data_IF_656373459876
#
_entry.id   IF_656373459876
#
_cell.length_a   1.000
_cell.length_b   1.000
_cell.length_c   1.000
_cell.angle_alpha   90.00
_cell.angle_beta   90.00
_cell.angle_gamma   90.00
#
_symmetry.space_group_name_H-M   'P 1'
#
loop_
_entity.id
_entity.type
_entity.pdbx_description
1 polymer ?
#
# COMPACT_ATOMS: atom_id res chain seq x y z
N UNK A 1 -19.92 12.36 13.20
CA UNK A 1 -18.56 12.94 12.58
C UNK A 1 -18.42 13.22 10.89
N UNK A 2 -18.54 14.27 10.32
CA UNK A 2 -18.74 14.82 9.49
C UNK A 2 -17.66 14.34 8.23
N UNK A 3 -18.48 13.07 7.42
CA UNK A 3 -17.72 12.32 6.33
C UNK A 3 -17.22 13.44 5.00
N UNK A 4 -15.88 14.45 5.13
CA UNK A 4 -15.61 15.51 4.02
C UNK A 4 -14.96 14.21 2.62
N UNK A 5 -14.53 13.08 3.32
CA UNK A 5 -14.06 12.77 2.11
C UNK A 5 -14.69 11.23 2.05
N UNK A 6 -15.88 11.04 1.44
CA UNK A 6 -16.18 9.41 1.10
C UNK A 6 -15.23 8.96 0.12
N UNK A 7 -16.10 7.56 0.24
CA UNK A 7 -15.96 6.05 -1.33
C UNK A 7 -17.01 7.28 -2.18
N UNK A 8 -15.93 6.43 -3.19
CA UNK A 8 -16.57 7.25 -4.89
C UNK A 8 -17.45 6.28 -5.48
N UNK A 9 -18.50 6.07 -7.05
CA UNK A 9 -17.73 7.16 -7.90
C UNK A 9 -17.68 8.60 -7.46
N UNK A 10 -17.02 9.12 -6.86
CA UNK A 10 -17.25 10.80 -6.73
C UNK A 10 -17.30 11.70 -8.37
N UNK A 11 -17.14 11.11 -9.31
CA UNK A 11 -17.18 11.51 -10.87
C UNK A 11 -15.91 11.66 -11.42
N UNK A 12 -15.77 12.19 -12.72
CA UNK A 12 -14.42 12.30 -13.62
C UNK A 12 -13.61 13.44 -12.97
N UNK A 13 -13.82 14.35 -12.21
CA UNK A 13 -13.36 15.47 -11.37
C UNK A 13 -13.17 15.57 -10.53
N UNK A 14 -12.96 14.70 -9.09
CA UNK A 14 -13.69 15.12 -7.72
C UNK A 14 -12.98 16.50 -7.25
N UNK A 15 -13.81 17.05 -6.00
CA UNK A 15 -13.19 17.99 -5.31
C UNK A 15 -12.37 17.52 -4.86
N UNK A 16 -10.63 17.95 -4.37
CA UNK A 16 -9.51 17.72 -3.83
C UNK A 16 -9.72 18.05 -2.22
N UNK A 17 -9.15 16.78 -1.60
CA UNK A 17 -9.69 16.80 -0.09
C UNK A 17 -9.54 18.07 0.50
N UNK A 18 -8.20 18.84 0.17
CA UNK A 18 -7.85 19.98 0.19
C UNK A 18 -8.72 20.89 -0.12
N UNK A 19 -9.26 21.32 -1.17
CA UNK A 19 -10.16 22.02 -1.53
C UNK A 19 -11.99 21.81 -0.67
N UNK A 20 -11.87 20.41 -0.26
CA UNK A 20 -13.05 20.33 0.85
C UNK A 20 -12.77 20.62 2.19
N UNK A 21 -11.69 21.37 2.42
CA UNK A 21 -11.49 22.09 3.96
C UNK A 21 -10.26 21.01 4.36
N UNK A 22 -10.06 20.02 3.87
CA UNK A 22 -9.26 18.69 4.92
C UNK A 22 -7.62 19.24 4.83
N UNK A 23 -7.22 19.15 6.08
CA UNK A 23 -5.98 19.65 6.29
C UNK A 23 -5.13 18.40 6.58
N UNK A 24 -4.05 18.27 6.54
CA UNK A 24 -2.50 17.19 7.10
C UNK A 24 -2.81 16.92 8.75
N UNK A 25 -2.68 15.96 9.06
CA UNK A 25 -2.73 15.63 10.30
C UNK A 25 -1.83 15.82 11.27
N UNK A 26 -2.22 16.68 12.30
CA UNK A 26 -1.27 17.09 13.34
C UNK A 26 -0.48 15.78 13.47
N UNK A 27 1.23 15.75 13.91
CA UNK A 27 1.71 14.99 14.51
C UNK A 27 1.39 14.26 15.93
N UNK A 28 1.34 13.49 15.56
CA UNK A 28 0.95 12.29 16.37
C UNK A 28 -0.81 11.77 16.32
N UNK A 29 -0.93 12.62 15.21
CA UNK A 29 -2.39 12.38 14.68
C UNK A 29 -2.98 11.65 13.65
N UNK A 30 -3.86 11.02 13.28
CA UNK A 30 -4.67 10.70 12.17
C UNK A 30 -5.82 11.02 11.43
N UNK A 31 -5.68 11.24 10.08
CA UNK A 31 -7.19 11.48 9.92
C UNK A 31 -7.92 10.25 9.51
N UNK A 32 -9.16 10.40 9.85
CA UNK A 32 -10.48 9.52 9.26
C UNK A 32 -11.25 10.19 8.52
N UNK A 33 -12.03 10.29 7.39
CA UNK A 33 -13.06 10.82 6.23
C UNK A 33 -12.66 12.03 6.64
N UNK A 34 -11.43 12.76 6.36
CA UNK A 34 -11.11 14.09 6.39
C UNK A 34 -11.18 15.13 7.71
N UNK A 35 -11.45 14.24 8.64
CA UNK A 35 -11.61 14.39 10.17
C UNK A 35 -10.31 13.80 10.95
N UNK A 36 -9.47 14.89 11.80
CA UNK A 36 -8.72 14.69 12.55
C UNK A 36 -8.91 13.55 13.63
N UNK A 37 -8.24 12.89 13.87
CA UNK A 37 -8.51 11.84 14.92
C UNK A 37 -7.18 11.24 15.43
N UNK A 38 -7.36 10.14 16.41
CA UNK A 38 -6.28 9.31 17.18
C UNK A 38 -6.06 8.42 15.69
N UNK A 39 -4.63 7.34 15.90
CA UNK A 39 -4.39 6.25 15.02
C UNK A 39 -5.15 5.52 15.14
N UNK A 40 -5.01 5.19 16.20
CA UNK A 40 -6.32 3.98 16.71
C UNK A 40 -7.73 3.61 16.29
N UNK A 41 -8.52 5.47 16.05
CA UNK A 41 -9.81 5.36 15.67
C UNK A 41 -9.66 5.09 14.59
N UNK A 42 -8.65 5.43 13.24
CA UNK A 42 -8.38 5.31 12.13
C UNK A 42 -8.17 3.91 11.72
N UNK A 43 -7.46 3.49 12.18
CA UNK A 43 -7.34 1.51 12.11
C UNK A 43 -8.41 1.14 12.28
N UNK A 44 -9.07 1.11 13.45
CA UNK A 44 -10.29 0.37 13.65
C UNK A 44 -11.21 0.59 12.60
N UNK A 45 -11.13 1.68 12.21
CA UNK A 45 -12.40 1.73 10.87
C UNK A 45 -11.88 0.98 9.68
N UNK A 46 -10.54 1.11 9.68
CA UNK A 46 -9.78 0.71 8.06
C UNK A 46 -9.90 -0.63 8.28
N UNK A 47 -9.46 -1.28 9.50
CA UNK A 47 -9.93 -2.73 9.91
C UNK A 47 -10.88 -3.11 9.91
N UNK A 48 -12.12 -2.70 10.14
CA UNK A 48 -13.63 -3.02 10.01
C UNK A 48 -13.67 -2.92 7.94
N UNK A 49 -13.09 -2.27 7.26
CA UNK A 49 -13.22 -2.02 5.76
C UNK A 49 -12.69 -3.01 5.39
N UNK A 50 -11.67 -3.69 5.83
CA UNK A 50 -10.70 -4.63 5.01
C UNK A 50 -11.38 -6.17 5.40
N UNK A 51 -11.78 -6.05 6.72
CA UNK A 51 -12.23 -7.85 6.91
C UNK A 51 -13.47 -7.64 6.38
N UNK A 52 -14.67 -6.50 6.21
CA UNK A 52 -15.69 -6.70 5.71
C UNK A 52 -15.68 -6.36 4.24
N UNK A 53 -15.39 -5.84 3.41
CA UNK A 53 -15.20 -5.69 2.03
C UNK A 53 -14.39 -6.76 1.51
N UNK A 54 -15.39 -6.62 -0.01
CA UNK A 54 -13.87 -7.65 -0.59
C UNK A 54 -12.80 -7.40 -1.25
N UNK A 55 -11.89 -8.83 -1.44
CA UNK A 55 -10.89 -8.68 -2.01
C UNK A 55 -9.93 -7.40 -1.70
N UNK A 56 -9.69 -7.04 0.03
CA UNK A 56 -9.15 -6.54 0.40
C UNK A 56 -7.09 -6.58 -0.17
N UNK A 57 -6.66 -5.58 -0.10
CA UNK A 57 -5.52 -5.10 -0.97
C UNK A 57 -4.51 -4.57 -0.83
N UNK A 58 -3.51 -4.88 -0.38
CA UNK A 58 -2.24 -3.67 0.14
C UNK A 58 -1.34 -3.77 -1.03
N UNK A 59 -1.43 -2.38 -1.07
CA UNK A 59 -0.59 -1.77 -2.46
C UNK A 59 1.57 -1.53 -1.83
N UNK A 60 2.18 -1.82 -1.74
CA UNK A 60 3.41 -1.67 -1.31
C UNK A 60 3.83 -1.17 -1.97
N UNK A 61 4.97 0.35 -2.32
CA UNK A 61 5.17 0.88 -2.45
C UNK A 61 6.63 0.56 -3.24
N UNK A 62 7.53 1.63 -4.04
CA UNK A 62 8.90 1.43 -3.72
C UNK A 62 9.69 1.84 -2.45
N UNK A 63 8.93 2.36 -1.79
CA UNK A 63 10.10 2.52 0.15
C UNK A 63 9.59 1.50 0.81
N UNK A 64 8.75 0.75 0.29
CA UNK A 64 8.93 -1.02 1.69
C UNK A 64 8.91 -2.10 0.47
N UNK A 65 9.65 -2.01 -0.79
CA UNK A 65 9.73 -3.41 -1.90
C UNK A 65 11.06 -3.59 -1.90
N UNK A 66 12.40 -2.36 -1.82
CA UNK A 66 13.55 -2.76 -1.59
C UNK A 66 14.17 -2.55 -0.39
N UNK A 67 15.25 -3.36 -0.01
CA UNK A 67 16.09 -3.39 1.24
C UNK A 67 17.31 -2.35 1.01
N UNK A 68 16.59 -0.93 1.07
CA UNK A 68 17.66 0.20 0.49
C UNK A 68 18.51 0.66 1.73
N UNK A 69 17.54 0.77 3.15
CA UNK A 69 18.10 1.23 4.72
C UNK A 69 17.32 -0.33 5.56
N UNK A 70 18.33 0.43 6.53
CA UNK A 70 17.82 -0.30 8.10
C UNK A 70 16.51 -0.85 8.11
N UNK A 71 15.57 0.20 8.39
CA UNK A 71 14.28 -0.04 8.35
C UNK A 71 13.19 -0.63 7.67
N UNK A 72 13.47 -0.70 6.50
CA UNK A 72 12.62 -1.24 5.54
C UNK A 72 12.51 -2.65 5.61
N UNK A 73 13.36 -3.46 6.03
CA UNK A 73 13.18 -4.51 5.74
C UNK A 73 11.93 -5.45 7.24
N UNK A 74 12.43 -4.30 8.69
CA UNK A 74 11.55 -4.56 9.14
C UNK A 74 10.20 -4.49 8.89
N UNK A 75 10.09 -3.42 8.52
CA UNK A 75 8.20 -2.60 7.55
C UNK A 75 7.94 -3.70 6.75
N UNK A 76 8.50 -4.20 5.91
CA UNK A 76 8.23 -4.71 4.62
C UNK A 76 7.69 -6.58 5.58
N UNK A 77 8.34 -6.63 6.12
CA UNK A 77 7.92 -8.08 7.01
C UNK A 77 6.69 -7.71 8.01
N UNK A 78 6.36 -6.59 8.42
CA UNK A 78 5.32 -6.20 9.40
C UNK A 78 4.17 -5.73 8.63
N UNK A 79 4.21 -5.82 7.09
CA UNK A 79 3.22 -5.49 6.16
C UNK A 79 3.05 -6.80 5.81
N UNK A 80 3.86 -8.04 5.51
CA UNK A 80 3.56 -9.62 5.37
C UNK A 80 2.78 -9.89 6.46
N UNK A 81 3.09 -9.90 7.74
CA UNK A 81 2.16 -10.00 8.99
C UNK A 81 1.04 -9.61 9.06
N UNK A 82 0.67 -8.49 8.61
CA UNK A 82 -0.33 -7.91 8.77
C UNK A 82 -1.15 -7.85 7.56
N UNK A 83 -0.76 -8.59 6.69
CA UNK A 83 -1.72 -9.61 5.35
C UNK A 83 -2.33 -10.54 5.47
N UNK A 84 -1.56 -11.75 6.61
CA UNK A 84 -1.61 -13.00 7.03
C UNK A 84 -2.61 -12.70 7.89
N UNK A 85 -3.30 -11.67 8.55
CA UNK A 85 -4.10 -11.71 9.12
C UNK A 85 -5.58 -11.46 8.71
N UNK A 86 -5.95 -10.78 7.41
CA UNK A 86 -6.61 -10.64 6.65
C UNK A 86 -7.23 -11.56 6.22
N UNK A 87 -8.42 -11.95 5.75
CA UNK A 87 -8.81 -13.07 5.12
C UNK A 87 -8.99 -12.17 3.57
N UNK A 88 -8.18 -13.41 2.54
CA UNK A 88 -8.20 -13.44 1.18
C UNK A 88 -7.35 -12.29 0.57
N UNK A 89 -6.68 -11.50 1.43
CA UNK A 89 -5.78 -10.45 1.50
C UNK A 89 -4.77 -10.52 0.19
N UNK A 90 -4.55 -9.94 -0.70
CA UNK A 90 -3.66 -9.80 -1.98
C UNK A 90 -2.59 -8.48 -1.68
N UNK A 91 -1.85 -9.10 -2.01
CA UNK A 91 -0.70 -7.70 -2.21
C UNK A 91 -0.19 -7.77 -3.79
N UNK A 92 -0.38 -6.67 -4.22
CA UNK A 92 -0.18 -6.37 -5.59
C UNK A 92 0.93 -4.96 -5.59
N UNK A 93 1.88 -4.85 -5.66
CA UNK A 93 2.95 -4.31 -5.68
C UNK A 93 2.86 -2.92 -6.93
N UNK A 94 3.18 -1.61 -6.20
CA UNK A 94 3.59 -0.58 -6.61
C UNK A 94 4.97 -0.33 -7.18
N UNK A 95 5.74 -0.82 -8.34
CA UNK A 95 6.86 -0.91 -8.32
C UNK A 95 7.79 0.59 -8.70
N UNK A 96 6.97 1.30 -9.51
CA UNK A 96 7.43 2.42 -10.45
C UNK A 96 6.48 2.99 -10.35
N UNK A 97 6.49 4.36 -10.76
CA UNK A 97 5.54 5.67 -11.22
C UNK A 97 5.81 5.84 -12.31
N UNK A 98 6.14 5.31 -13.36
CA UNK A 98 6.43 5.90 -15.11
C UNK A 98 5.00 5.47 -15.34
N UNK A 99 4.50 6.31 -16.35
CA UNK A 99 3.24 6.06 -17.02
C UNK A 99 3.33 4.26 -17.69
N UNK A 100 2.49 3.22 -17.42
CA UNK A 100 2.60 2.48 -18.43
C UNK A 100 1.49 1.99 -19.26
N UNK A 101 1.17 2.85 -19.36
CA UNK A 101 -0.52 2.55 -19.96
C UNK A 101 -0.14 2.48 -21.39
N UNK A 102 -0.56 1.75 -22.83
CA UNK A 102 -1.83 1.24 -22.22
C UNK A 102 -1.29 -0.75 -21.67
N UNK A 103 -0.01 -0.69 -21.50
CA UNK A 103 1.06 -1.95 -21.27
C UNK A 103 0.96 -1.99 -19.85
N UNK A 104 0.07 -1.91 -18.99
CA UNK A 104 0.49 -2.27 -17.29
C UNK A 104 -0.82 -3.87 -17.42
N UNK A 105 0.09 -4.85 -16.59
CA UNK A 105 -0.60 -5.81 -15.95
C UNK A 105 -1.17 -5.41 -14.87
N UNK A 106 -2.66 -5.47 -14.93
CA UNK A 106 -3.45 -4.91 -13.68
C UNK A 106 -3.81 -6.12 -12.79
N UNK A 107 -3.02 -7.21 -12.85
CA UNK A 107 -3.23 -8.38 -12.44
C UNK A 107 -2.04 -8.50 -11.46
N UNK A 108 -0.74 -7.97 -12.09
CA UNK A 108 0.97 -7.79 -11.09
C UNK A 108 1.17 -6.76 -10.07
N UNK A 109 0.70 -5.65 -11.17
CA UNK A 109 1.01 -4.11 -10.81
C UNK A 109 0.09 -3.22 -10.73
N UNK A 110 -0.17 -1.61 -9.60
CA UNK A 110 -0.90 -0.76 -9.82
C UNK A 110 -0.15 0.66 -10.20
N UNK A 111 -0.64 0.85 -10.77
CA UNK A 111 0.36 2.31 -11.19
C UNK A 111 -0.62 3.42 -10.67
N UNK A 112 0.11 4.95 -10.71
CA UNK A 112 -0.92 5.97 -10.16
C UNK A 112 -1.07 6.48 -10.94
N UNK A 113 -1.16 6.60 -12.11
CA UNK A 113 -1.50 7.34 -13.61
C UNK A 113 -2.77 6.66 -13.83
N UNK A 114 -3.23 5.22 -13.61
CA UNK A 114 -4.16 4.44 -13.95
C UNK A 114 -4.78 3.48 -12.75
N UNK A 115 -4.74 3.98 -11.60
CA UNK A 115 -5.07 2.77 -10.09
C UNK A 115 -6.32 2.34 -10.36
N UNK A 116 -7.28 3.31 -10.68
CA UNK A 116 -8.94 2.64 -11.25
C UNK A 116 -9.03 1.08 -12.08
N UNK A 117 -7.52 0.91 -12.95
CA UNK A 117 -8.01 -0.29 -13.47
C UNK A 117 -7.17 -1.29 -12.93
N UNK A 118 -6.51 -1.28 -11.70
CA UNK A 118 -6.34 -2.77 -11.26
C UNK A 118 -7.43 -2.68 -10.37
N UNK A 119 -8.07 -1.49 -9.73
CA UNK A 119 -9.01 -1.78 -8.89
C UNK A 119 -10.34 -2.32 -9.72
N UNK A 120 -10.29 -2.04 -10.07
CA UNK A 120 -11.65 -2.59 -10.88
C UNK A 120 -11.82 -3.99 -11.15
N UNK A 121 -10.92 -3.75 -12.29
CA UNK A 121 -10.47 -5.93 -12.85
C UNK A 121 -10.72 -6.89 -11.57
N UNK A 122 -9.61 -6.17 -10.58
CA UNK A 122 -9.51 -7.44 -9.76
C UNK A 122 -10.92 -6.93 -8.60
N UNK A 123 -11.70 -6.11 -8.97
CA UNK A 123 -12.84 -6.26 -7.96
C UNK A 123 -12.41 -5.42 -6.57
N UNK A 124 -11.57 -5.00 -6.15
CA UNK A 124 -10.59 -4.34 -5.10
C UNK A 124 -11.63 -3.32 -4.20
N UNK A 125 -12.65 -3.57 -2.84
CA UNK A 125 -13.66 -2.83 -2.59
C UNK A 125 -12.49 -1.88 -1.20
N UNK A 126 -11.60 -2.65 -0.71
CA UNK A 126 -10.95 -2.25 0.22
C UNK A 126 -9.35 -2.41 0.21
N UNK A 127 -8.37 -1.25 0.01
CA UNK A 127 -6.50 -0.96 -0.14
C UNK A 127 -6.32 -0.49 0.99
N UNK A 128 -4.86 -0.89 0.94
CA UNK A 128 -4.37 0.18 1.94
C UNK A 128 -2.68 0.10 0.68
N UNK A 129 -2.74 1.61 0.71
CA UNK A 129 -1.36 2.06 0.48
C UNK A 129 -0.26 2.12 1.21
N UNK A 130 1.38 1.60 1.22
CA UNK A 130 2.00 1.95 1.94
C UNK A 130 3.36 1.52 0.96
N UNK A 131 4.48 2.37 1.91
CA UNK A 131 5.34 3.33 1.07
C UNK A 131 5.78 3.90 0.01
N UNK A 132 4.31 4.60 -0.65
CA UNK A 132 4.15 5.44 -1.52
C UNK A 132 4.73 6.56 -1.58
N UNK A 133 5.04 7.51 -2.11
CA UNK A 133 5.38 8.72 -2.48
C UNK A 133 3.93 9.44 -2.15
N UNK A 134 4.14 10.54 -1.24
CA UNK A 134 2.97 10.70 -0.80
C UNK A 134 1.89 11.70 -2.14
N UNK A 135 2.69 12.23 -2.93
CA UNK A 135 2.11 13.34 -4.04
C UNK A 135 1.95 12.43 -5.38
N UNK A 136 2.50 10.31 -4.73
CA UNK A 136 1.84 9.77 -6.06
C UNK A 136 0.77 8.80 -5.70
N UNK A 137 0.50 8.96 -3.97
CA UNK A 137 0.12 7.90 -3.52
C UNK A 137 -1.60 8.94 -3.23
N UNK A 138 -1.63 10.77 -2.88
CA UNK A 138 -2.98 11.28 -3.30
C UNK A 138 -3.48 11.56 -5.24
N UNK A 139 -2.89 11.53 -5.87
CA UNK A 139 -3.01 11.67 -7.00
C UNK A 139 -4.14 10.18 -6.78
N UNK A 140 -2.91 8.71 -6.46
CA UNK A 140 -3.89 7.45 -6.72
C UNK A 140 -5.25 7.62 -5.97
N UNK A 141 -4.96 8.03 -4.82
CA UNK A 141 -6.09 8.00 -3.97
C UNK A 141 -7.38 8.84 -4.48
N UNK A 142 -7.06 10.04 -4.89
CA UNK A 142 -7.88 10.96 -5.74
C UNK A 142 -8.45 10.31 -7.04
N UNK A 143 -7.75 9.32 -7.88
CA UNK A 143 -7.95 8.70 -9.20
C UNK A 143 -9.29 7.47 -8.69
N UNK A 144 -8.64 6.52 -7.42
CA UNK A 144 -9.70 5.85 -7.09
C UNK A 144 -11.22 6.08 -6.59
N UNK A 145 -11.05 7.31 -5.84
CA UNK A 145 -12.26 7.87 -5.29
C UNK A 145 -12.90 8.50 -6.76
N UNK A 146 -12.59 9.07 -7.76
CA UNK A 146 -13.02 9.20 -8.94
C UNK A 146 -14.11 8.23 -9.49
N UNK A 147 -13.38 7.25 -9.90
CA UNK A 147 -13.80 5.99 -10.64
C UNK A 147 -14.61 5.16 -9.63
N UNK A 148 -14.11 4.63 -8.72
CA UNK A 148 -14.49 3.60 -8.27
C UNK A 148 -14.80 3.98 -6.89
N UNK A 149 -15.98 2.75 -5.95
CA UNK A 149 -16.59 2.31 -4.71
C UNK A 149 -15.32 2.09 -3.59
N UNK A 150 -13.63 2.00 -4.26
CA UNK A 150 -13.09 1.09 -3.44
C UNK A 150 -12.59 1.97 -1.69
N UNK A 151 -12.52 1.57 -0.57
CA UNK A 151 -12.11 2.28 0.58
C UNK A 151 -10.32 1.94 0.80
N UNK A 152 -9.79 3.13 0.96
CA UNK A 152 -8.46 3.45 0.70
C UNK A 152 -8.00 4.09 2.24
N UNK A 153 -6.71 3.39 2.15
CA UNK A 153 -6.30 3.72 3.99
C UNK A 153 -4.90 3.82 3.80
N UNK A 154 -4.06 4.94 3.64
CA UNK A 154 -2.91 5.44 3.48
C UNK A 154 -1.71 5.28 4.78
N UNK A 155 -0.80 4.25 4.87
CA UNK A 155 0.05 4.27 5.83
C UNK A 155 1.05 4.78 5.08
N UNK A 156 1.58 6.18 5.91
CA UNK A 156 2.92 7.04 5.20
C UNK A 156 3.65 7.33 6.59
N UNK A 157 4.99 7.16 6.12
CA UNK A 157 5.97 7.57 6.56
C UNK A 157 6.32 9.33 6.89
N UNK A 158 5.45 9.74 5.96
CA UNK A 158 5.79 11.43 6.31
C UNK A 158 4.06 12.02 7.48
N UNK A 159 3.69 12.87 5.92
CA UNK A 159 3.33 13.74 6.77
C UNK A 159 1.17 12.98 6.68
N UNK A 160 1.06 12.37 6.03
CA UNK A 160 -0.16 11.48 6.02
C UNK A 160 -0.85 11.57 4.11
N UNK A 161 -1.91 11.27 3.73
CA UNK A 161 -2.58 11.42 2.72
C UNK A 161 -4.28 11.91 3.16
N UNK A 162 -4.34 13.61 2.54
CA UNK A 162 -5.73 13.59 3.32
C UNK A 162 -6.81 13.46 2.28
N UNK A 163 -6.35 12.46 0.69
CA UNK A 163 -6.89 11.92 -0.40
C UNK A 163 -7.82 10.53 0.39
N UNK A 164 -7.60 9.91 1.42
CA UNK A 164 -7.59 8.47 2.11
C UNK A 164 -8.65 8.46 2.58
N UNK A 165 -9.75 7.61 3.09
CA UNK A 165 -10.78 7.66 4.13
C UNK A 165 -10.05 7.47 5.01
N UNK A 166 -9.07 6.32 5.39
CA UNK A 166 -8.19 6.50 6.33
C UNK A 166 -6.78 7.08 6.39
N UNK A 167 -5.93 7.66 6.59
CA UNK A 167 -4.70 8.08 6.52
C UNK A 167 -3.87 8.24 7.95
N UNK A 168 -2.94 7.08 8.17
CA UNK A 168 -1.73 7.28 9.34
C UNK A 168 -0.29 7.78 8.48
N UNK A 169 0.08 8.90 9.77
CA UNK A 169 1.66 9.32 9.53
C UNK A 169 2.31 9.24 10.27
N UNK A 170 3.83 9.36 10.18
CA UNK A 170 4.77 8.72 10.66
C UNK A 170 4.87 7.75 11.21
N UNK A 171 4.63 6.27 10.12
CA UNK A 171 4.72 4.81 9.78
C UNK A 171 6.09 4.93 10.32
N UNK A 172 6.00 3.64 11.41
CA UNK A 172 6.95 2.69 11.81
C UNK A 172 6.86 1.56 12.06
N UNK A 173 7.58 0.72 11.56
CA UNK A 173 7.16 -1.07 11.97
C UNK A 173 5.94 -1.28 13.14
N UNK A 174 6.68 -1.15 13.90
CA UNK A 174 5.34 -0.62 15.40
C UNK A 174 4.07 -0.33 15.53
N UNK A 175 3.99 0.76 14.45
CA UNK A 175 2.63 1.12 13.86
C UNK A 175 1.71 0.04 13.35
N UNK A 176 2.71 -0.87 12.52
CA UNK A 176 1.91 -1.52 11.44
C UNK A 176 1.81 -3.07 12.38
N UNK A 177 2.38 -3.37 13.37
CA UNK A 177 1.99 -4.37 14.29
C UNK A 177 0.85 -4.28 14.81
N UNK A 178 1.06 -2.86 15.72
CA UNK A 178 -0.46 -2.25 15.99
C UNK A 178 -1.88 -2.30 15.58
N UNK A 179 -1.40 -2.03 14.49
CA UNK A 179 -2.56 -2.38 13.13
C UNK A 179 -3.39 -3.41 13.04
N UNK A 180 -2.27 -4.90 12.97
CA UNK A 180 -1.99 -5.93 12.89
C UNK A 180 -3.27 -6.44 14.55
N UNK A 181 -2.61 -6.62 15.48
CA UNK A 181 -3.15 -6.60 16.75
C UNK A 181 -5.04 -6.04 16.84
N UNK A 182 -5.29 -5.06 16.00
CA UNK A 182 -6.24 -4.54 16.11
C UNK A 182 -7.30 -4.83 14.60
N UNK A 183 -6.82 -5.50 13.61
CA UNK A 183 -7.49 -6.49 12.87
C UNK A 183 -7.81 -7.75 13.67
N UNK A 184 -6.58 -8.31 14.62
CA UNK A 184 -7.48 -9.29 15.35
C UNK A 184 -8.85 -9.13 16.39
N UNK A 185 -8.39 -8.16 16.96
CA UNK A 185 -9.31 -7.39 17.81
C UNK A 185 -10.76 -7.19 17.00
N UNK A 186 -10.73 -6.25 15.82
CA UNK A 186 -12.03 -5.91 14.94
C UNK A 186 -12.36 -7.39 14.42
N UNK A 187 -11.49 -8.40 14.04
CA UNK A 187 -12.17 -9.89 13.97
C UNK A 187 -12.81 -10.71 14.76
N UNK A 188 -12.00 -10.80 15.72
CA UNK A 188 -12.87 -11.38 16.95
C UNK A 188 -14.20 -10.89 17.33
N UNK A 189 -14.27 -9.50 17.03
CA UNK A 189 -15.45 -8.86 17.82
C UNK A 189 -16.88 -8.93 16.98
N UNK A 190 -15.94 -9.25 15.14
CA UNK A 190 -16.99 -9.72 14.00
C UNK A 190 -17.43 -11.11 13.96
N UNK A 191 -16.57 -12.18 14.79
CA UNK A 191 -16.77 -13.74 15.14
C UNK A 191 -16.17 -13.80 13.57
N UNK A 192 -15.54 -13.26 12.94
CA UNK A 192 -14.89 -13.60 11.37
C UNK A 192 -13.74 -15.09 11.95
N UNK A 193 -14.10 -16.59 11.60
CA UNK A 193 -12.72 -17.58 11.76
C UNK A 193 -11.86 -17.52 11.00
N UNK A 194 -10.49 -17.24 11.09
CA UNK A 194 -9.38 -17.18 10.09
C UNK A 194 -8.46 -17.79 11.05
N UNK A 195 -7.67 -18.60 9.83
CA UNK A 195 -6.29 -19.10 9.97
C UNK A 195 -5.44 -18.17 9.06
N UNK A 196 -3.95 -17.83 9.94
CA UNK A 196 -3.46 -17.31 9.80
C UNK A 196 -2.38 -17.89 8.70
N UNK A 197 -2.71 -17.22 7.31
CA UNK A 197 -1.90 -18.13 5.99
C UNK A 197 -1.21 -16.60 5.30
N UNK A 198 -0.20 -17.28 4.85
CA UNK A 198 0.73 -16.45 4.11
C UNK A 198 -0.11 -15.56 2.84
N UNK A 199 -0.30 -14.36 1.73
CA UNK A 199 -0.90 -13.73 1.48
C UNK A 199 -0.83 -14.63 -0.06
N UNK A 200 -1.78 -15.41 -0.62
CA UNK A 200 -1.69 -16.11 -1.99
C UNK A 200 -0.54 -15.04 -2.49
N UNK A 201 0.20 -16.40 -3.68
CA UNK A 201 0.81 -15.93 -4.65
C UNK A 201 0.26 -15.73 -6.14
N UNK A 202 0.63 -14.90 -6.90
CA UNK A 202 0.27 -14.01 -7.67
C UNK A 202 -0.04 -15.16 -9.18
N UNK A 203 -0.85 -15.48 -9.14
CA UNK A 203 -1.04 -17.08 -10.46
C UNK A 203 -0.75 -15.90 -12.16
N UNK A 204 -0.78 -14.99 -12.09
CA UNK A 204 -0.17 -14.13 -13.02
C UNK A 204 0.94 -13.34 -13.37
N UNK A 205 2.12 -13.82 -12.16
CA UNK A 205 3.33 -13.60 -12.19
C UNK A 205 3.92 -15.35 -13.26
N UNK A 206 4.70 -15.11 -13.66
CA UNK A 206 5.59 -16.35 -14.03
C UNK A 206 5.89 -16.62 -13.01
N UNK A 207 6.50 -17.93 -12.65
CA UNK A 207 7.65 -18.80 -11.66
C UNK A 207 8.73 -18.15 -11.89
N UNK A 208 9.41 -17.35 -10.87
CA UNK A 208 11.10 -16.74 -10.98
C UNK A 208 12.07 -18.14 -11.32
N UNK A 209 12.73 -18.10 -12.50
CA UNK A 209 13.38 -18.73 -12.38
C UNK A 209 15.10 -18.17 -12.25
N UNK A 210 15.61 -18.21 -11.23
CA UNK A 210 16.37 -17.63 -10.70
C UNK A 210 18.32 -18.33 -11.71
N UNK A 211 18.13 -19.51 -12.17
CA UNK A 211 19.07 -20.34 -12.88
C UNK A 211 19.74 -19.45 -14.51
N UNK A 212 18.71 -18.66 -14.67
CA UNK A 212 19.57 -17.89 -15.89
C UNK A 212 19.92 -16.63 -15.83
N UNK A 213 19.51 -15.95 -14.28
CA UNK A 213 19.72 -14.63 -14.18
C UNK A 213 21.53 -14.73 -14.51
N UNK A 214 21.36 -13.11 -15.10
CA UNK A 214 22.69 -12.68 -15.51
C UNK A 214 23.41 -11.67 -14.90
N UNK A 215 24.06 -11.16 -14.92
CA UNK A 215 24.36 -9.59 -14.33
C UNK A 215 23.75 -8.61 -15.82
N UNK A 216 23.55 -8.77 -16.70
CA UNK A 216 22.76 -8.04 -17.83
C UNK A 216 21.65 -7.95 -17.54
N UNK A 217 20.74 -8.55 -16.90
CA UNK A 217 19.27 -8.65 -16.07
C UNK A 217 19.16 -7.55 -15.35
N UNK A 218 20.16 -7.11 -14.92
CA UNK A 218 19.79 -5.94 -13.87
C UNK A 218 20.29 -4.85 -14.34
N UNK A 219 19.85 -4.65 -15.51
CA UNK A 219 20.12 -3.58 -16.54
C UNK A 219 21.20 -1.84 -16.18
N UNK A 220 20.75 -1.01 -15.31
CA UNK A 220 21.40 -0.17 -14.60
C UNK A 220 22.24 -0.11 -13.64
N UNK A 221 21.49 -1.21 -12.86
CA UNK A 221 22.36 -1.43 -11.19
C UNK A 221 23.69 -2.57 -11.43
N UNK A 222 23.73 -3.07 -13.25
CA UNK A 222 24.47 -4.18 -13.63
C UNK A 222 26.20 -3.50 -12.85
N UNK A 223 26.39 -2.14 -12.75
CA UNK A 223 27.90 -1.70 -12.24
C UNK A 223 27.86 -1.73 -10.99
N UNK A 224 26.94 -1.94 -9.87
CA UNK A 224 27.31 -2.22 -8.99
C UNK A 224 27.32 -3.63 -8.49
N UNK A 225 26.92 -4.27 -9.16
CA UNK A 225 27.14 -6.02 -8.99
C UNK A 225 28.56 -6.52 -9.75
N UNK A 226 28.76 -6.17 -10.98
CA UNK A 226 30.06 -6.37 -11.29
C UNK A 226 30.61 -5.61 -10.90
N UNK A 227 32.08 -5.77 -10.33
CA UNK A 227 33.38 -5.51 -10.07
C UNK A 227 33.94 -4.33 -11.06
N UNK A 228 34.56 -3.97 -11.00
CA UNK A 228 35.10 -2.36 -11.52
C UNK A 228 36.55 -3.16 -12.46
N UNK A 229 37.04 -2.89 -13.90
CA UNK A 229 37.96 -4.11 -14.11
C UNK A 229 39.05 -3.54 -13.52
N UNK A 230 39.77 -4.22 -12.41
CA UNK A 230 41.03 -3.98 -11.38
C UNK A 230 40.57 -3.81 -10.14
N UNK A 231 39.37 -3.97 -9.78
CA UNK A 231 39.34 -4.02 -8.01
C UNK A 231 39.19 -5.54 -7.82
N UNK A 232 40.02 -5.81 -6.89
CA UNK A 232 39.37 -7.18 -6.25
C UNK A 232 38.94 -6.85 -4.95
N UNK A 233 37.46 -7.70 -4.88
CA UNK A 233 37.27 -7.57 -3.51
C UNK A 233 37.52 -8.84 -2.67
N UNK A 234 38.22 -8.48 -1.80
CA UNK A 234 38.72 -9.30 -1.09
C UNK A 234 37.64 -8.98 0.50
N UNK A 235 37.41 -10.37 0.49
CA UNK A 235 36.46 -10.30 1.64
C UNK A 235 35.58 -9.75 2.26
N UNK A 236 34.03 -9.94 1.65
CA UNK A 236 33.63 -9.31 2.36
C UNK A 236 32.78 -10.12 4.18
N UNK A 237 33.13 -8.92 5.17
CA UNK A 237 33.05 -9.95 6.45
C UNK A 237 31.37 -9.89 6.49
#
# INVERSE_FOLDING_TARGET
>A
MTKRVTEGPAGYMPASAPEMGVELAPEGQALLYGDVVTPEEAMRDAAKALLTKKNPTIFPGPQVLWDWKEDVAEKSAAILDLASEIPNCKIIPMPDYRPKYPKIDVKAEINPNHPNLTILDNRIEACIFVGVHCHYANLSLRMIRAGTNCYTTALCAYMGHEEAMASIRDLHASDIQRFKEIIIEERNKLGIEWETTLPPENSSLEKEDHSTLSPADYGEYRSLIMTKKGEHVTETE
#
